data_IF_111693815614
#
_entry.id   IF_111693815614
#
_cell.length_a   1.000
_cell.length_b   1.000
_cell.length_c   1.000
_cell.angle_alpha   90.00
_cell.angle_beta   90.00
_cell.angle_gamma   90.00
#
_symmetry.space_group_name_H-M   'P 1'
#
loop_
_entity.id
_entity.type
_entity.pdbx_description
1 polymer ?
#
# COMPACT_ATOMS: atom_id res chain seq x y z
N UNK A 1 -16.02 7.65 11.14
CA UNK A 1 -16.77 8.11 12.38
C UNK A 1 -17.42 9.30 11.46
N UNK A 2 -18.99 9.47 11.03
CA UNK A 2 -19.83 10.78 10.61
C UNK A 2 -20.56 11.17 11.23
N UNK A 3 -19.57 12.22 12.10
CA UNK A 3 -20.38 13.41 12.87
C UNK A 3 -20.45 14.46 11.67
N UNK A 4 -21.24 15.01 12.07
CA UNK A 4 -22.12 16.01 11.42
C UNK A 4 -20.83 17.72 11.74
N UNK A 5 -20.85 17.23 13.02
CA UNK A 5 -19.64 18.66 13.05
C UNK A 5 -18.36 18.49 13.12
N UNK A 6 -17.85 17.00 12.82
CA UNK A 6 -16.35 17.16 12.32
C UNK A 6 -16.40 17.65 10.92
N UNK A 7 -17.45 17.27 10.04
CA UNK A 7 -17.83 16.90 8.85
C UNK A 7 -17.64 18.73 8.22
N UNK A 8 -18.62 19.80 9.41
CA UNK A 8 -18.36 21.21 8.98
C UNK A 8 -16.70 21.93 9.67
N UNK A 9 -16.50 21.36 10.34
CA UNK A 9 -15.47 22.08 10.76
C UNK A 9 -13.68 21.93 10.26
N UNK A 10 -14.17 20.77 9.18
CA UNK A 10 -12.83 20.56 8.16
C UNK A 10 -12.54 21.75 7.04
N UNK A 11 -13.66 21.72 6.24
CA UNK A 11 -14.30 22.21 5.45
C UNK A 11 -13.70 23.39 4.92
N UNK A 12 -12.50 24.73 6.22
CA UNK A 12 -12.32 25.88 5.80
C UNK A 12 -11.13 25.41 5.45
N UNK A 13 -10.44 24.19 5.85
CA UNK A 13 -8.56 23.96 5.74
C UNK A 13 -8.98 22.51 4.70
N UNK A 14 -9.70 22.64 4.26
CA UNK A 14 -9.88 21.74 2.77
C UNK A 14 -9.22 22.58 1.70
N UNK A 15 -8.39 22.56 1.53
CA UNK A 15 -7.83 23.33 -0.05
C UNK A 15 -8.49 22.00 -1.13
N UNK A 16 -9.16 22.88 -1.88
CA UNK A 16 -9.92 22.28 -2.99
C UNK A 16 -8.57 22.22 -4.09
N UNK A 17 -7.86 21.33 -3.73
CA UNK A 17 -7.00 20.60 -5.09
C UNK A 17 -7.74 19.46 -5.62
N UNK A 18 -8.86 20.16 -7.18
CA UNK A 18 -9.12 19.17 -7.84
C UNK A 18 -9.16 17.71 -7.64
N UNK A 19 -10.42 17.21 -7.80
CA UNK A 19 -10.34 15.23 -8.57
C UNK A 19 -9.17 15.80 -9.71
N UNK A 20 -7.83 15.21 -9.67
CA UNK A 20 -6.47 15.20 -10.90
C UNK A 20 -5.98 13.85 -10.89
N UNK A 21 -5.35 13.69 -11.60
CA UNK A 21 -4.70 13.00 -12.36
C UNK A 21 -3.46 12.59 -10.99
N UNK A 22 -3.52 11.02 -10.58
CA UNK A 22 -2.61 10.41 -10.04
C UNK A 22 -1.17 10.99 -9.41
N UNK A 23 -0.39 11.75 -10.05
CA UNK A 23 0.60 12.52 -10.19
C UNK A 23 1.36 11.80 -8.87
N UNK A 24 1.41 10.47 -8.69
CA UNK A 24 2.34 9.65 -8.31
C UNK A 24 3.83 9.55 -8.65
N UNK A 25 4.42 11.50 -9.30
CA UNK A 25 5.16 12.04 -9.58
C UNK A 25 6.33 11.42 -8.24
N UNK A 26 6.94 10.85 -8.51
CA UNK A 26 8.48 10.52 -8.03
C UNK A 26 9.22 10.61 -6.52
N UNK A 27 8.26 11.83 -5.83
CA UNK A 27 8.42 12.38 -4.20
C UNK A 27 8.66 11.44 -3.56
N UNK A 28 7.88 10.19 -3.46
CA UNK A 28 8.49 9.38 -2.20
C UNK A 28 9.97 8.49 -2.55
N UNK A 29 10.51 8.57 -3.49
CA UNK A 29 11.75 8.31 -3.72
C UNK A 29 12.67 9.84 -3.91
N UNK A 30 12.38 11.10 -3.23
CA UNK A 30 13.22 12.04 -3.09
C UNK A 30 12.82 12.09 -1.40
N UNK A 31 12.27 12.13 -0.69
CA UNK A 31 11.95 12.31 0.56
C UNK A 31 12.48 10.98 1.61
N UNK A 32 12.33 9.63 0.77
CA UNK A 32 12.48 8.86 1.49
C UNK A 32 14.13 8.25 1.46
N UNK A 33 15.21 8.14 2.43
CA UNK A 33 16.18 7.09 2.16
C UNK A 33 16.12 5.40 1.56
N UNK A 34 15.63 5.67 0.14
CA UNK A 34 15.59 4.01 0.05
C UNK A 34 16.95 3.13 -0.34
N UNK A 35 17.34 2.53 0.41
CA UNK A 35 18.58 2.24 0.48
C UNK A 35 18.48 1.27 -0.84
N UNK A 36 19.78 1.18 -1.64
CA UNK A 36 20.26 0.25 -2.88
C UNK A 36 19.71 -1.24 -2.25
N UNK A 37 19.29 -2.07 -3.32
CA UNK A 37 19.27 -3.66 -3.19
C UNK A 37 20.63 -3.96 -2.82
N UNK A 38 20.91 -4.38 -1.73
CA UNK A 38 21.48 -5.03 -1.47
C UNK A 38 21.09 -7.01 -0.90
N UNK A 39 21.88 -8.18 -1.63
CA UNK A 39 21.94 -9.41 -1.80
C UNK A 39 21.79 -9.85 -0.82
N UNK A 40 22.95 -9.07 0.02
CA UNK A 40 23.57 -9.97 1.67
C UNK A 40 22.68 -9.47 2.40
N UNK A 41 21.57 -8.58 2.40
CA UNK A 41 20.34 -8.12 3.69
C UNK A 41 19.24 -8.92 3.05
N UNK A 42 19.22 -9.82 4.43
CA UNK A 42 18.06 -10.65 4.66
C UNK A 42 17.07 -10.30 4.34
N UNK A 43 16.59 -8.89 5.19
CA UNK A 43 15.40 -8.34 4.68
C UNK A 43 14.84 -7.56 3.10
N UNK A 44 16.13 -7.49 2.14
CA UNK A 44 15.99 -7.48 1.17
C UNK A 44 15.19 -8.76 0.34
N UNK A 45 16.11 -9.48 0.59
CA UNK A 45 15.81 -10.81 -0.12
C UNK A 45 13.85 -11.36 0.18
N UNK A 46 13.88 -11.13 1.74
CA UNK A 46 12.34 -11.24 2.12
C UNK A 46 11.41 -10.40 1.32
N UNK A 47 11.71 -8.96 1.63
CA UNK A 47 11.07 -8.14 0.53
C UNK A 47 10.87 -8.85 -0.70
N UNK A 48 11.75 -9.23 -1.34
CA UNK A 48 11.05 -10.02 -2.54
C UNK A 48 10.36 -10.95 -2.92
N UNK A 49 10.95 -12.07 -1.98
CA UNK A 49 10.25 -13.36 -1.62
C UNK A 49 8.64 -12.73 -1.47
N UNK A 50 8.16 -11.67 -0.55
CA UNK A 50 6.98 -11.59 0.22
C UNK A 50 6.58 -10.57 -1.59
N UNK A 51 6.62 -10.06 -2.28
CA UNK A 51 6.23 -9.66 -3.31
C UNK A 51 5.84 -10.92 -4.59
N UNK A 52 6.52 -11.80 -4.73
CA UNK A 52 6.28 -12.96 -5.46
C UNK A 52 4.94 -13.97 -4.87
N UNK A 53 5.52 -13.84 -3.23
CA UNK A 53 4.10 -14.22 -2.99
C UNK A 53 2.94 -13.94 -2.77
N UNK A 54 2.40 -12.75 -2.64
CA UNK A 54 1.36 -11.41 -2.66
C UNK A 54 1.06 -11.94 -4.44
N UNK A 55 2.00 -11.76 -5.31
CA UNK A 55 1.77 -12.58 -6.61
C UNK A 55 0.78 -13.56 -7.04
N UNK A 56 1.31 -14.84 -6.43
CA UNK A 56 1.12 -15.54 -6.52
C UNK A 56 -0.67 -16.27 -5.56
N UNK A 57 -0.73 -14.93 -4.67
CA UNK A 57 -1.72 -15.03 -3.76
C UNK A 57 -2.99 -14.64 -4.83
N UNK A 58 -2.81 -13.17 -5.18
CA UNK A 58 -3.47 -12.07 -5.77
C UNK A 58 -4.06 -13.45 -7.44
N UNK A 59 -3.23 -14.24 -7.97
CA UNK A 59 -3.10 -14.52 -9.04
C UNK A 59 -4.50 -15.96 -8.36
N UNK A 60 -3.83 -16.50 -7.84
CA UNK A 60 -5.14 -17.56 -6.98
C UNK A 60 -6.29 -17.29 -7.05
N UNK A 61 -6.27 -16.37 -6.38
CA UNK A 61 -7.56 -15.44 -5.81
C UNK A 61 -8.65 -15.47 -6.74
N UNK A 62 -7.78 -14.58 -8.21
CA UNK A 62 -8.59 -14.38 -9.09
C UNK A 62 -9.39 -15.47 -9.92
N UNK A 63 -7.88 -16.41 -9.89
CA UNK A 63 -8.70 -17.68 -10.50
C UNK A 63 -9.63 -18.84 -10.10
N UNK A 64 -9.56 -18.61 -8.57
CA UNK A 64 -10.68 -19.18 -7.51
C UNK A 64 -11.63 -18.52 -7.67
N UNK A 65 -12.19 -17.24 -8.35
CA UNK A 65 -13.11 -16.44 -8.35
C UNK A 65 -13.74 -15.59 -6.80
N UNK A 66 -12.29 -15.72 -6.19
CA UNK A 66 -12.69 -14.99 -4.88
C UNK A 66 -12.78 -13.62 -5.02
N UNK A 67 -11.81 -13.65 -6.23
CA UNK A 67 -11.46 -11.85 -6.76
C UNK A 67 -12.10 -11.66 -7.94
N UNK A 68 -13.24 -11.40 -7.64
CA UNK A 68 -14.38 -10.76 -9.22
C UNK A 68 -14.18 -9.34 -9.53
N UNK A 69 -13.11 -9.30 -10.85
CA UNK A 69 -12.89 -8.20 -11.40
C UNK A 69 -14.36 -7.41 -11.81
N UNK A 70 -15.53 -7.99 -11.83
CA UNK A 70 -16.75 -7.23 -11.99
C UNK A 70 -16.81 -6.39 -10.98
N UNK A 71 -16.46 -6.20 -9.70
CA UNK A 71 -16.25 -5.54 -8.92
C UNK A 71 -15.86 -3.78 -9.39
N UNK A 72 -16.21 -2.97 -8.38
CA UNK A 72 -15.39 -1.63 -8.56
C UNK A 72 -14.49 -1.51 -8.35
N UNK A 73 -13.35 -0.78 -9.39
CA UNK A 73 -11.76 -0.98 -8.61
C UNK A 73 -11.76 -0.84 -7.01
N UNK A 74 -12.91 -0.25 -6.92
CA UNK A 74 -12.49 0.45 -5.25
C UNK A 74 -13.05 -0.84 -4.40
N UNK A 75 -13.78 -1.33 -4.71
CA UNK A 75 -14.19 -2.99 -4.42
C UNK A 75 -12.55 -3.80 -3.89
N UNK A 76 -12.69 -3.72 -5.65
CA UNK A 76 -11.32 -4.72 -5.68
C UNK A 76 -9.97 -4.10 -4.58
N UNK A 77 -9.81 -3.19 -4.86
CA UNK A 77 -8.51 -2.77 -4.27
C UNK A 77 -8.49 -3.13 -2.58
N UNK A 78 -9.47 -3.52 -1.69
CA UNK A 78 -10.60 -3.59 -0.60
C UNK A 78 -10.10 -5.15 -0.29
N UNK A 79 -10.77 -5.51 -1.94
CA UNK A 79 -10.31 -7.25 -1.26
C UNK A 79 -9.37 -7.71 -0.87
N UNK A 80 -8.10 -7.15 -1.86
CA UNK A 80 -6.67 -7.37 -2.45
C UNK A 80 -5.92 -7.02 -0.98
N UNK A 81 -6.44 -5.70 -0.81
CA UNK A 81 -5.57 -5.68 0.35
C UNK A 81 -6.09 -6.20 2.18
N UNK A 82 -6.90 -6.83 1.70
CA UNK A 82 -7.68 -7.69 3.11
C UNK A 82 -6.81 -8.72 2.87
N UNK A 83 -6.86 -9.69 1.80
CA UNK A 83 -6.13 -10.80 1.51
C UNK A 83 -4.97 -10.56 2.01
N UNK A 84 -4.22 -9.54 1.47
CA UNK A 84 -2.58 -9.36 1.46
C UNK A 84 -2.32 -8.81 3.12
N UNK A 85 -3.55 -8.71 3.79
CA UNK A 85 -2.81 -7.87 5.14
C UNK A 85 -1.61 -8.19 5.79
N UNK A 86 -1.48 -9.42 5.78
CA UNK A 86 -0.48 -10.33 6.28
C UNK A 86 0.80 -10.14 5.92
N UNK A 87 1.39 -9.62 5.05
CA UNK A 87 2.53 -9.72 3.87
C UNK A 87 2.65 -8.29 3.94
N UNK A 88 1.19 -7.37 3.72
CA UNK A 88 1.36 -6.08 3.49
C UNK A 88 1.98 -5.27 5.49
N UNK A 89 1.29 -6.29 6.26
CA UNK A 89 2.33 -5.78 7.55
C UNK A 89 3.55 -6.06 7.52
N UNK A 90 3.89 -7.38 7.36
CA UNK A 90 5.67 -7.54 7.21
C UNK A 90 6.19 -6.99 6.43
N UNK A 91 5.70 -6.68 5.04
CA UNK A 91 6.51 -5.36 4.46
C UNK A 91 6.35 -4.23 5.11
N UNK A 92 5.57 -3.68 5.75
CA UNK A 92 5.50 -2.55 6.13
C UNK A 92 6.82 -2.00 7.57
N UNK A 93 6.78 -3.20 8.12
CA UNK A 93 7.90 -3.87 9.02
C UNK A 93 9.23 -3.79 8.62
N UNK A 94 9.09 -4.62 7.50
CA UNK A 94 10.71 -4.51 6.97
C UNK A 94 11.14 -3.42 6.19
N UNK A 95 10.04 -2.32 5.84
CA UNK A 95 10.31 -1.04 5.40
C UNK A 95 11.01 -0.38 5.92
N UNK A 96 10.20 -0.45 7.69
CA UNK A 96 10.43 0.84 8.81
C UNK A 96 11.99 0.32 8.79
N UNK A 97 12.10 -0.99 9.61
CA UNK A 97 13.37 -1.51 9.76
C UNK A 97 14.99 -0.91 8.94
N UNK A 98 14.13 -1.11 7.47
CA UNK A 98 15.48 -0.82 6.60
C UNK A 98 15.69 1.05 6.57
N UNK A 99 14.80 1.97 6.56
CA UNK A 99 14.87 3.68 6.39
C UNK A 99 14.95 3.77 7.34
N UNK A 100 14.90 3.30 9.01
CA UNK A 100 15.68 3.45 10.09
C UNK A 100 13.92 4.37 10.51
N UNK A 101 13.09 4.38 10.16
CA UNK A 101 11.69 5.21 10.93
C UNK A 101 11.16 3.57 12.04
N UNK A 102 11.92 3.09 12.89
CA UNK A 102 11.32 2.48 13.91
C UNK A 102 12.43 2.58 15.31
N UNK A 103 12.17 3.21 16.40
CA UNK A 103 12.34 2.93 17.86
C UNK A 103 11.14 2.52 18.44
#
# INVERSE_FOLDING_TARGET
MNSKVVDEAIKPSQTKGTFGERHICQRPFEVLPIPRFDPKDRRHLRLSELSKACHKKVLRAMEGGELKLSKSIGSLRRDVRQLLSEELSEIDRLVAELVGFGS
#
